data_IF_696202887771
#
_entry.id   IF_696202887771
#
_cell.length_a   1.000
_cell.length_b   1.000
_cell.length_c   1.000
_cell.angle_alpha   90.00
_cell.angle_beta   90.00
_cell.angle_gamma   90.00
#
_symmetry.space_group_name_H-M   'P 1'
#
loop_
_entity.id
_entity.type
_entity.pdbx_description
1 polymer ?
#
# COMPACT_ATOMS: atom_id res chain seq x y z
N UNK A 1 21.91 -25.92 -31.13
CA UNK A 1 21.64 -25.04 -29.44
C UNK A 1 21.43 -23.61 -30.47
N UNK A 2 20.53 -23.08 -30.49
CA UNK A 2 20.55 -21.58 -30.97
C UNK A 2 20.17 -20.56 -30.05
N UNK A 3 21.08 -19.66 -29.65
CA UNK A 3 20.63 -18.25 -28.42
C UNK A 3 20.17 -17.51 -29.80
N UNK A 4 18.97 -17.16 -29.39
CA UNK A 4 18.34 -16.18 -30.02
C UNK A 4 18.57 -14.69 -29.14
N UNK A 5 19.80 -13.71 -30.01
CA UNK A 5 19.78 -12.51 -29.67
C UNK A 5 19.08 -11.25 -29.81
N UNK A 6 17.66 -10.97 -28.41
CA UNK A 6 17.10 -9.74 -28.70
C UNK A 6 17.91 -8.64 -28.47
N UNK A 7 18.04 -8.24 -29.73
CA UNK A 7 18.59 -6.50 -29.96
C UNK A 7 17.51 -5.40 -29.46
N UNK A 8 16.77 -5.01 -28.88
CA UNK A 8 15.98 -4.41 -28.23
C UNK A 8 16.35 -2.41 -28.88
N UNK A 9 15.52 -2.62 -30.13
CA UNK A 9 15.44 -0.83 -30.59
C UNK A 9 14.58 -0.03 -29.89
N UNK A 10 14.92 0.59 -28.75
CA UNK A 10 14.16 1.61 -27.87
C UNK A 10 14.75 3.17 -28.44
N UNK A 11 14.87 3.66 -29.04
CA UNK A 11 15.10 4.88 -29.29
C UNK A 11 14.69 5.55 -30.52
N UNK A 12 13.29 5.83 -31.10
CA UNK A 12 13.27 6.34 -31.84
C UNK A 12 11.71 7.42 -32.09
N UNK A 13 10.76 7.19 -30.81
CA UNK A 13 9.04 8.22 -30.40
C UNK A 13 9.73 8.62 -29.43
N UNK A 14 10.45 9.65 -28.67
CA UNK A 14 10.32 10.65 -28.47
C UNK A 14 9.63 12.33 -28.61
N UNK A 15 8.05 12.34 -28.21
CA UNK A 15 7.22 12.92 -28.92
C UNK A 15 7.62 14.56 -28.81
N UNK A 16 7.60 15.32 -29.73
CA UNK A 16 8.08 16.40 -29.45
C UNK A 16 7.92 17.37 -28.26
N UNK A 17 6.46 17.28 -27.21
CA UNK A 17 5.78 17.64 -26.22
C UNK A 17 6.88 17.33 -24.98
N UNK A 18 7.43 15.62 -25.41
CA UNK A 18 8.44 15.43 -24.26
C UNK A 18 9.48 16.19 -24.28
N UNK A 19 10.16 16.62 -25.72
CA UNK A 19 11.56 17.46 -25.69
C UNK A 19 11.02 19.24 -24.65
N UNK A 20 10.20 19.78 -25.26
CA UNK A 20 9.67 21.11 -24.70
C UNK A 20 9.75 21.11 -23.43
N UNK A 21 9.09 19.75 -22.42
CA UNK A 21 8.96 19.89 -20.92
C UNK A 21 10.55 19.46 -20.60
N UNK A 22 11.41 19.44 -21.11
CA UNK A 22 12.46 19.34 -20.80
C UNK A 22 13.45 20.22 -20.75
N UNK A 23 13.41 21.09 -21.71
CA UNK A 23 13.55 22.28 -21.69
C UNK A 23 13.30 23.68 -21.13
N UNK A 24 12.48 23.71 -20.79
CA UNK A 24 11.77 24.46 -19.46
C UNK A 24 12.59 23.87 -18.05
N UNK A 25 13.57 23.13 -17.92
CA UNK A 25 13.78 22.99 -16.49
C UNK A 25 15.24 23.19 -16.55
N UNK A 26 15.99 23.82 -17.42
CA UNK A 26 17.30 24.24 -17.64
C UNK A 26 18.63 23.17 -17.35
N UNK A 27 18.12 21.91 -17.49
CA UNK A 27 18.63 20.83 -17.62
C UNK A 27 20.04 20.83 -18.55
N UNK A 28 21.04 21.02 -18.66
CA UNK A 28 22.28 20.84 -19.71
C UNK A 28 22.25 20.10 -20.11
N UNK A 29 22.19 20.11 -21.67
CA UNK A 29 21.94 18.69 -22.59
C UNK A 29 23.30 18.14 -22.69
N UNK A 30 24.37 18.57 -22.14
CA UNK A 30 25.47 17.22 -21.65
C UNK A 30 25.67 16.65 -20.89
N UNK A 31 24.16 16.07 -20.23
CA UNK A 31 24.28 14.81 -19.26
C UNK A 31 23.58 14.17 -20.04
N UNK A 32 22.73 13.81 -21.21
CA UNK A 32 22.17 12.79 -21.76
C UNK A 32 22.66 12.14 -23.05
N UNK A 33 23.77 12.49 -23.16
CA UNK A 33 24.77 11.33 -24.04
C UNK A 33 26.33 10.51 -23.19
N UNK A 34 25.88 10.22 -21.98
CA UNK A 34 26.84 9.45 -20.98
C UNK A 34 26.26 8.01 -20.95
N UNK A 35 26.10 7.19 -21.89
CA UNK A 35 25.63 5.68 -21.50
C UNK A 35 27.09 5.33 -20.93
N UNK A 36 27.16 5.36 -19.62
CA UNK A 36 28.34 4.23 -18.75
C UNK A 36 27.32 3.21 -18.62
N UNK A 37 27.83 2.29 -19.30
CA UNK A 37 27.79 0.98 -18.95
C UNK A 37 27.69 0.60 -17.76
N UNK A 38 26.91 0.01 -17.05
CA UNK A 38 26.80 -0.15 -15.68
C UNK A 38 27.84 -1.00 -15.05
N UNK A 39 29.05 -1.77 -15.93
CA UNK A 39 29.91 -2.17 -15.26
C UNK A 39 31.24 -1.60 -14.82
N UNK A 40 31.18 -0.22 -15.41
CA UNK A 40 32.48 0.88 -15.20
C UNK A 40 32.67 1.69 -13.98
N UNK A 41 30.88 1.62 -13.59
CA UNK A 41 30.81 2.35 -11.99
C UNK A 41 31.28 1.56 -10.69
N UNK A 42 31.14 0.53 -11.10
CA UNK A 42 31.77 -0.24 -9.52
C UNK A 42 33.31 -0.46 -9.36
N UNK A 43 34.17 0.29 -10.17
CA UNK A 43 35.47 -0.05 -9.88
C UNK A 43 36.12 1.60 -9.29
N UNK A 44 35.13 2.33 -9.84
CA UNK A 44 35.48 4.38 -10.02
C UNK A 44 35.58 4.32 -8.17
N UNK A 45 34.67 3.54 -7.40
CA UNK A 45 34.33 3.25 -5.35
C UNK A 45 35.06 2.80 -4.77
N UNK A 46 36.59 2.14 -5.60
CA UNK A 46 36.84 1.39 -4.82
C UNK A 46 38.11 2.08 -4.43
N UNK A 47 38.41 3.08 -4.84
CA UNK A 47 40.09 3.93 -5.30
C UNK A 47 39.90 4.40 -4.32
N UNK A 48 39.41 4.84 -3.74
CA UNK A 48 38.96 6.57 -2.61
C UNK A 48 39.11 6.39 -1.29
N UNK A 49 39.02 5.82 -0.40
CA UNK A 49 38.54 6.00 1.12
C UNK A 49 38.76 7.56 0.98
N UNK A 50 37.80 8.43 1.90
CA UNK A 50 37.81 9.53 2.22
C UNK A 50 38.84 9.49 3.27
N UNK A 51 40.24 10.73 3.47
CA UNK A 51 41.19 10.70 4.13
C UNK A 51 40.56 11.28 4.90
N UNK A 52 40.39 11.30 6.67
CA UNK A 52 39.81 11.71 7.57
C UNK A 52 38.58 11.01 8.14
N UNK A 53 38.09 10.22 8.00
CA UNK A 53 36.95 8.86 8.26
C UNK A 53 37.37 9.11 10.00
N UNK A 54 37.59 9.60 11.24
CA UNK A 54 38.25 8.91 12.34
C UNK A 54 37.29 7.72 12.56
N UNK A 55 37.73 6.69 12.89
CA UNK A 55 37.24 5.33 13.53
C UNK A 55 36.02 5.41 14.14
N UNK A 56 34.93 5.18 13.73
CA UNK A 56 33.91 5.40 14.59
C UNK A 56 34.25 4.16 15.67
N UNK A 57 33.67 5.13 17.17
CA UNK A 57 34.04 4.15 18.05
C UNK A 57 33.09 2.78 18.22
N UNK A 58 33.76 2.25 18.94
CA UNK A 58 33.59 0.36 18.97
C UNK A 58 32.40 0.77 19.64
N UNK A 59 31.06 0.76 18.97
CA UNK A 59 30.09 0.32 19.56
C UNK A 59 29.88 -0.81 20.50
N UNK A 60 30.08 -0.64 21.97
CA UNK A 60 30.34 -1.74 23.06
C UNK A 60 29.22 -2.45 22.24
N UNK A 61 29.09 -4.12 22.37
CA UNK A 61 28.30 -4.49 22.26
C UNK A 61 27.00 -4.54 23.16
N UNK A 62 25.91 -4.42 22.70
CA UNK A 62 24.28 -4.13 23.44
C UNK A 62 24.87 -5.41 24.76
N UNK A 63 24.14 -4.86 25.80
CA UNK A 63 24.41 -5.48 26.93
C UNK A 63 23.45 -6.72 26.68
N UNK A 64 23.44 -7.87 27.39
CA UNK A 64 22.51 -8.93 27.00
C UNK A 64 21.45 -8.52 27.47
N UNK A 65 20.24 -8.82 27.07
CA UNK A 65 18.80 -8.83 26.99
C UNK A 65 18.04 -9.76 28.18
N UNK A 66 19.28 -9.86 29.10
CA UNK A 66 18.49 -10.29 30.41
C UNK A 66 18.33 -9.27 31.62
N UNK A 67 16.82 -9.44 31.80
CA UNK A 67 16.12 -8.51 32.70
C UNK A 67 15.92 -7.13 32.51
N UNK A 68 15.37 -6.87 30.92
CA UNK A 68 13.56 -6.21 30.90
C UNK A 68 12.42 -6.81 31.79
N UNK A 69 12.41 -5.66 32.65
CA UNK A 69 10.91 -5.92 33.87
C UNK A 69 9.91 -6.10 32.83
N UNK A 70 9.12 -8.05 33.41
CA UNK A 70 8.35 -8.08 32.59
C UNK A 70 7.05 -7.49 32.72
N UNK A 71 7.07 -6.34 33.34
CA UNK A 71 5.77 -5.01 33.53
C UNK A 71 5.01 -4.86 32.14
N UNK A 72 6.47 -4.80 31.00
CA UNK A 72 5.81 -3.84 30.15
C UNK A 72 5.18 -4.45 28.81
N UNK A 73 4.76 -6.12 29.01
CA UNK A 73 4.17 -6.83 28.11
C UNK A 73 2.58 -6.84 28.29
N UNK A 74 1.72 -6.30 29.16
CA UNK A 74 0.35 -6.27 29.43
C UNK A 74 -0.09 -4.80 29.16
N UNK A 75 0.85 -4.42 28.77
CA UNK A 75 0.28 -2.95 27.73
C UNK A 75 0.20 -2.96 26.16
N UNK A 76 1.27 -4.10 25.98
CA UNK A 76 1.21 -4.23 24.63
C UNK A 76 0.12 -4.99 24.07
N UNK A 77 -0.57 -6.08 24.80
CA UNK A 77 -1.43 -7.08 24.42
C UNK A 77 -2.93 -6.20 24.77
N UNK A 78 -3.21 -5.34 25.55
CA UNK A 78 -4.36 -4.84 25.86
C UNK A 78 -4.68 -3.60 24.20
N UNK A 79 -3.83 -3.60 23.63
CA UNK A 79 -4.26 -2.90 22.36
C UNK A 79 -5.16 -4.06 20.70
N UNK A 80 -4.83 -5.35 21.12
CA UNK A 80 -5.01 -6.23 20.47
C UNK A 80 -6.25 -7.22 20.39
N UNK A 81 -6.59 -6.98 21.68
CA UNK A 81 -8.43 -7.66 21.84
C UNK A 81 -9.88 -6.42 21.85
N UNK A 82 -9.87 -5.39 21.57
CA UNK A 82 -11.33 -4.73 21.42
C UNK A 82 -11.45 -4.58 19.39
N UNK A 83 -10.89 -5.98 19.30
CA UNK A 83 -11.57 -6.72 18.03
C UNK A 83 -12.32 -7.77 17.66
N UNK A 84 -12.96 -8.17 18.82
CA UNK A 84 -13.86 -9.98 18.72
C UNK A 84 -15.31 -9.43 18.92
N UNK A 85 -15.52 -8.18 18.82
CA UNK A 85 -17.04 -7.60 18.84
C UNK A 85 -17.60 -6.52 17.74
N UNK A 86 -16.70 -6.75 16.37
CA UNK A 86 -17.01 -5.77 15.25
C UNK A 86 -18.35 -6.50 14.55
N UNK A 87 -18.86 -6.15 14.43
CA UNK A 87 -20.18 -5.95 13.74
C UNK A 87 -19.53 -6.25 12.30
N UNK A 88 -20.12 -7.44 11.66
CA UNK A 88 -19.92 -7.80 10.52
C UNK A 88 -19.79 -6.98 9.32
N UNK A 89 -19.06 -6.42 8.41
CA UNK A 89 -19.03 -5.21 7.83
C UNK A 89 -19.74 -5.97 6.66
N UNK A 90 -21.29 -5.68 6.16
CA UNK A 90 -22.02 -6.31 5.29
C UNK A 90 -21.64 -6.41 3.86
N UNK A 91 -21.60 -4.53 3.35
CA UNK A 91 -21.30 -4.03 1.68
C UNK A 91 -20.24 -2.86 2.15
N UNK A 92 -19.14 -2.72 0.47
CA UNK A 92 -18.84 -1.45 0.68
C UNK A 92 -19.08 -1.15 -0.90
N UNK A 93 -19.76 0.46 -0.87
CA UNK A 93 -20.15 0.71 -2.39
C UNK A 93 -19.27 2.25 -2.66
N UNK A 94 -19.49 2.15 -3.80
CA UNK A 94 -19.00 3.67 -4.33
C UNK A 94 -20.22 4.62 -4.44
N UNK A 95 -20.91 5.58 -3.76
CA UNK A 95 -22.16 6.24 -4.14
C UNK A 95 -21.38 7.79 -4.24
N UNK A 96 -21.42 8.43 -5.72
CA UNK A 96 -21.06 9.90 -6.16
C UNK A 96 -19.73 10.09 -5.77
N UNK A 97 -19.09 8.79 -6.15
CA UNK A 97 -17.31 8.84 -6.42
C UNK A 97 -16.94 8.90 -5.03
N UNK A 98 -17.46 8.59 -4.12
CA UNK A 98 -17.04 8.15 -2.06
C UNK A 98 -17.50 7.01 -2.19
N UNK A 99 -16.13 5.93 -1.37
CA UNK A 99 -16.64 4.96 -0.52
C UNK A 99 -17.82 5.47 0.29
N UNK A 100 -17.94 4.16 0.74
CA UNK A 100 -19.46 4.36 1.46
C UNK A 100 -19.62 2.76 2.30
N UNK A 101 -19.11 2.79 3.65
CA UNK A 101 -19.44 1.44 4.34
C UNK A 101 -20.45 1.42 4.48
N UNK A 102 -21.36 0.19 4.90
CA UNK A 102 -22.51 -0.62 4.95
C UNK A 102 -22.33 -1.08 6.14
N UNK A 103 -23.07 -0.81 7.46
CA UNK A 103 -22.94 -2.05 8.58
C UNK A 103 -24.14 -1.80 9.30
N UNK A 104 -24.85 -2.80 9.94
CA UNK A 104 -25.70 -3.53 10.55
C UNK A 104 -25.68 -3.03 11.92
N UNK A 105 -26.49 -2.73 12.73
CA UNK A 105 -26.66 -2.65 14.63
C UNK A 105 -26.79 -3.81 14.72
N UNK A 106 -26.68 -4.39 16.22
CA UNK A 106 -27.38 -5.70 16.47
C UNK A 106 -29.34 -6.11 16.70
N UNK A 107 -29.74 -4.68 16.95
CA UNK A 107 -31.11 -4.67 16.13
C UNK A 107 -31.78 -4.88 14.70
N UNK A 108 -30.42 -4.92 13.94
CA UNK A 108 -30.44 -5.19 12.60
C UNK A 108 -30.86 -3.95 11.69
N UNK A 109 -31.01 -3.12 12.24
CA UNK A 109 -30.80 -1.54 11.30
C UNK A 109 -29.36 -1.40 10.58
N UNK A 110 -29.55 -0.70 9.25
CA UNK A 110 -28.55 -0.29 8.89
C UNK A 110 -27.89 1.06 8.58
N UNK A 111 -26.64 0.98 8.84
CA UNK A 111 -26.15 2.93 8.77
C UNK A 111 -24.79 2.76 7.75
N UNK A 112 -24.84 3.36 7.71
CA UNK A 112 -23.32 3.96 6.15
C UNK A 112 -22.35 4.90 7.00
N UNK A 113 -21.00 4.95 6.56
CA UNK A 113 -20.32 5.64 6.91
C UNK A 113 -19.46 6.33 5.81
N UNK A 114 -19.14 6.98 5.69
CA UNK A 114 -18.68 7.84 4.53
C UNK A 114 -16.87 7.75 4.55
N UNK A 115 -16.37 7.22 3.53
CA UNK A 115 -14.57 7.38 3.66
C UNK A 115 -14.36 8.63 3.41
N UNK A 116 -13.50 9.41 4.28
CA UNK A 116 -12.88 10.24 4.54
C UNK A 116 -11.29 10.32 4.02
N UNK A 117 -11.10 11.03 2.26
CA UNK A 117 -10.01 10.96 2.09
C UNK A 117 -8.67 11.56 3.27
N UNK A 118 -9.31 12.68 3.63
CA UNK A 118 -8.03 13.39 4.01
C UNK A 118 -7.43 12.80 5.58
N UNK A 119 -8.59 12.30 6.18
CA UNK A 119 -8.08 11.20 7.52
C UNK A 119 -7.67 9.99 7.36
N UNK A 120 -8.48 9.37 5.80
CA UNK A 120 -7.89 7.84 5.51
C UNK A 120 -8.58 6.88 6.31
N UNK A 121 -10.11 7.86 7.17
CA UNK A 121 -10.97 6.72 8.09
C UNK A 121 -12.33 6.93 7.45
N UNK A 122 -13.21 5.87 7.71
CA UNK A 122 -14.67 6.25 7.97
C UNK A 122 -14.56 7.13 9.04
N UNK A 123 -15.64 8.08 8.56
CA UNK A 123 -16.24 9.20 9.45
C UNK A 123 -17.24 8.78 10.19
N UNK A 124 -18.45 9.63 10.85
CA UNK A 124 -19.06 9.35 11.67
C UNK A 124 -20.45 8.88 10.42
N UNK A 125 -21.12 8.44 11.05
CA UNK A 125 -22.63 7.94 10.32
C UNK A 125 -23.54 9.30 9.54
N UNK A 126 -22.90 9.16 8.46
CA UNK A 126 -23.89 9.75 7.40
C UNK A 126 -25.70 9.54 6.79
N UNK A 127 -26.69 9.87 7.31
CA UNK A 127 -27.82 10.00 6.58
C UNK A 127 -28.06 10.16 5.71
N UNK A 128 -29.07 9.26 5.29
CA UNK A 128 -29.50 9.20 3.54
C UNK A 128 -28.48 8.35 2.51
N UNK A 129 -27.38 8.01 3.32
CA UNK A 129 -26.31 7.13 2.29
C UNK A 129 -26.64 6.04 2.11
N UNK A 130 -27.82 5.50 3.44
CA UNK A 130 -28.00 3.65 2.87
C UNK A 130 -29.01 3.96 1.83
N UNK A 131 -30.06 5.02 1.75
CA UNK A 131 -31.09 4.74 0.89
C UNK A 131 -30.56 5.01 -0.76
N UNK A 132 -28.81 5.47 -0.80
CA UNK A 132 -28.38 6.10 -2.07
C UNK A 132 -27.43 4.83 -2.68
N UNK A 133 -27.58 4.05 -1.71
CA UNK A 133 -26.99 2.28 -2.08
C UNK A 133 -27.88 1.14 -2.99
N UNK A 134 -27.01 0.85 -3.85
CA UNK A 134 -27.89 0.19 -4.70
C UNK A 134 -26.82 -0.87 -5.12
N UNK A 135 -27.27 -2.15 -5.68
CA UNK A 135 -26.41 -3.29 -6.24
C UNK A 135 -25.66 -3.01 -7.36
N UNK A 136 -25.80 -1.64 -8.05
CA UNK A 136 -24.94 -1.17 -9.27
C UNK A 136 -23.60 -0.21 -8.59
N UNK A 137 -24.29 0.07 -7.35
CA UNK A 137 -23.07 0.72 -6.60
C UNK A 137 -21.92 -0.10 -5.63
N UNK A 138 -22.57 -1.34 -5.59
CA UNK A 138 -21.54 -2.37 -4.61
C UNK A 138 -20.26 -2.10 -5.46
N UNK A 139 -19.24 -2.52 -4.31
CA UNK A 139 -17.87 -2.71 -4.82
C UNK A 139 -18.00 -4.17 -4.56
N UNK A 140 -17.23 -4.97 -5.62
CA UNK A 140 -16.56 -6.60 -4.99
C UNK A 140 -15.13 -6.18 -4.87
N UNK A 141 -14.71 -7.48 -4.32
CA UNK A 141 -13.35 -7.80 -4.29
C UNK A 141 -12.25 -7.02 -4.50
N UNK A 142 -12.57 -6.99 -5.99
CA UNK A 142 -11.41 -6.44 -7.14
C UNK A 142 -11.44 -4.93 -6.76
N UNK A 143 -12.60 -3.97 -7.11
CA UNK A 143 -12.99 -2.61 -6.73
C UNK A 143 -12.64 -1.84 -5.42
N UNK A 144 -12.64 -3.19 -4.36
CA UNK A 144 -12.45 -2.42 -3.66
C UNK A 144 -10.87 -2.62 -2.92
N UNK A 145 -9.92 -3.72 -3.58
CA UNK A 145 -9.00 -4.22 -3.80
C UNK A 145 -8.13 -2.46 -4.46
N UNK A 146 -8.74 -2.24 -5.76
CA UNK A 146 -8.18 -0.95 -6.60
C UNK A 146 -8.16 0.60 -5.53
N UNK A 147 -9.16 0.00 -5.01
CA UNK A 147 -9.17 1.54 -3.74
C UNK A 147 -8.13 1.58 -2.33
N UNK A 148 -8.16 0.00 -2.05
CA UNK A 148 -7.20 0.09 -0.99
C UNK A 148 -5.99 0.49 -1.37
N UNK A 149 -5.27 -0.38 -2.55
CA UNK A 149 -4.03 -0.03 -2.86
C UNK A 149 -3.90 1.46 -2.94
N UNK A 150 -4.78 2.68 -3.75
CA UNK A 150 -4.54 3.88 -3.70
C UNK A 150 -4.00 4.87 -2.40
N UNK A 151 -5.04 3.86 -1.17
CA UNK A 151 -5.08 4.79 0.21
C UNK A 151 -4.21 4.06 1.17
N UNK A 152 -3.85 2.70 0.42
CA UNK A 152 -2.66 2.47 2.17
C UNK A 152 -3.72 1.90 2.74
N UNK A 153 -5.35 1.72 2.67
CA UNK A 153 -5.94 1.29 3.94
C UNK A 153 -6.94 0.35 3.22
N UNK A 154 -7.58 -0.77 4.15
CA UNK A 154 -8.35 -1.41 3.32
C UNK A 154 -9.58 -0.79 3.27
N UNK A 155 -10.55 -0.80 2.52
CA UNK A 155 -11.91 -0.20 1.57
C UNK A 155 -12.86 -1.22 2.63
N UNK A 156 -12.91 -2.48 3.07
CA UNK A 156 -13.95 -2.96 4.35
C UNK A 156 -13.85 -2.52 5.41
N UNK A 157 -12.99 -2.96 6.10
CA UNK A 157 -12.44 -2.66 7.99
C UNK A 157 -12.06 -1.23 8.12
N UNK A 158 -11.21 -0.47 6.90
CA UNK A 158 -10.58 1.09 7.29
C UNK A 158 -9.46 0.73 7.98
N UNK A 159 -8.84 -0.41 7.97
CA UNK A 159 -7.33 -0.24 8.66
C UNK A 159 -6.71 -0.22 7.53
N UNK A 160 -5.12 0.36 8.29
CA UNK A 160 -4.05 0.19 7.49
C UNK A 160 -3.54 -0.89 7.12
N UNK A 161 -3.29 -0.97 5.79
CA UNK A 161 -2.49 -2.34 5.57
C UNK A 161 -1.14 -2.39 5.52
N UNK A 162 -0.68 -3.22 6.58
CA UNK A 162 0.58 -3.25 6.79
C UNK A 162 1.66 -4.55 6.42
N UNK A 163 1.03 -5.47 6.14
CA UNK A 163 1.84 -6.83 5.52
C UNK A 163 2.17 -6.68 4.03
N UNK A 164 2.88 -6.82 3.69
CA UNK A 164 3.53 -6.13 1.59
C UNK A 164 2.63 -6.94 1.11
N UNK A 165 1.78 -8.49 1.20
CA UNK A 165 0.68 -9.15 0.79
C UNK A 165 -0.51 -8.13 0.72
N UNK A 166 -1.02 -7.60 2.07
CA UNK A 166 -2.08 -6.57 1.78
C UNK A 166 -2.14 -5.35 1.31
N UNK A 167 -0.83 -5.09 1.30
CA UNK A 167 -1.04 -3.58 0.70
C UNK A 167 -0.56 -4.07 -0.78
N UNK A 168 -0.17 -4.85 -1.52
CA UNK A 168 -0.18 -5.43 -3.29
C UNK A 168 -1.48 -5.95 -3.33
N UNK A 169 -2.29 -6.34 -2.57
CA UNK A 169 -3.83 -6.98 -2.75
C UNK A 169 -4.73 -5.94 -2.42
N UNK A 170 -4.25 -4.40 -1.71
CA UNK A 170 -5.20 -3.61 -1.69
C UNK A 170 -6.02 -3.84 -0.61
N UNK A 171 -6.26 -5.06 0.41
CA UNK A 171 -7.56 -5.80 0.79
C UNK A 171 -6.37 -6.38 2.42
N UNK A 172 -7.55 -6.07 3.11
CA UNK A 172 -6.77 -7.01 4.14
C UNK A 172 -7.76 -8.20 4.13
N UNK A 173 -6.44 -9.35 4.64
CA UNK A 173 -6.42 -10.88 4.49
C UNK A 173 -7.56 -11.00 5.08
N UNK A 174 -7.92 -10.61 6.42
CA UNK A 174 -9.32 -11.34 7.04
C UNK A 174 -10.57 -10.98 6.35
N UNK A 175 -10.48 -9.67 5.74
CA UNK A 175 -12.10 -8.62 5.08
C UNK A 175 -11.87 -9.48 3.53
N UNK A 176 -11.04 -10.49 3.03
CA UNK A 176 -11.53 -10.64 1.68
C UNK A 176 -12.10 -11.71 1.80
N UNK A 177 -12.00 -12.68 2.61
CA UNK A 177 -12.57 -14.12 3.25
C UNK A 177 -13.92 -13.54 3.91
N UNK A 178 -13.80 -12.27 4.35
CA UNK A 178 -15.15 -12.73 5.28
C UNK A 178 -16.86 -12.28 4.39
N UNK A 179 -16.20 -11.20 3.67
CA UNK A 179 -16.92 -10.23 3.18
C UNK A 179 -17.37 -11.31 1.26
N UNK A 180 -15.86 -11.20 1.14
CA UNK A 180 -15.98 -11.63 -0.84
C UNK A 180 -16.33 -13.39 -0.67
N UNK A 181 -16.00 -14.25 0.62
CA UNK A 181 -15.36 -15.50 0.70
C UNK A 181 -14.01 -16.18 0.45
N UNK A 182 -13.99 -17.31 0.28
CA UNK A 182 -12.77 -17.64 -0.08
C UNK A 182 -11.69 -17.22 -1.39
N UNK A 183 -12.62 -17.92 -2.62
CA UNK A 183 -12.76 -17.96 -3.91
C UNK A 183 -11.88 -16.52 -4.59
N UNK A 184 -12.55 -15.47 -3.80
CA UNK A 184 -11.92 -14.08 -4.00
C UNK A 184 -10.28 -13.84 -3.55
N UNK A 185 -9.57 -14.96 -3.05
CA UNK A 185 -8.67 -14.40 -2.78
C UNK A 185 -7.66 -15.25 -4.37
N UNK A 186 -8.13 -15.88 -4.78
CA UNK A 186 -7.32 -16.71 -5.99
C UNK A 186 -7.42 -15.13 -6.66
N UNK A 187 -8.62 -14.19 -7.02
CA UNK A 187 -8.45 -13.42 -8.20
C UNK A 187 -7.97 -11.87 -7.53
N UNK A 188 -7.72 -11.88 -6.90
CA UNK A 188 -6.43 -10.69 -6.24
C UNK A 188 -5.43 -11.03 -6.20
N UNK A 189 -5.10 -12.32 -6.49
CA UNK A 189 -3.57 -12.68 -7.31
C UNK A 189 -2.89 -12.53 -5.88
N UNK A 190 -3.34 -13.00 -4.76
CA UNK A 190 -2.94 -13.58 -3.52
C UNK A 190 -2.28 -14.87 -3.77
N UNK A 191 -1.60 -15.41 -4.29
CA UNK A 191 -0.80 -16.94 -3.97
C UNK A 191 0.05 -16.51 -2.59
N UNK A 192 -0.53 -17.11 -1.62
CA UNK A 192 -0.36 -17.34 -0.39
C UNK A 192 -0.26 -16.03 0.34
N UNK A 193 -1.47 -15.94 1.20
CA UNK A 193 -1.59 -14.99 1.79
C UNK A 193 -2.20 -15.85 3.39
#
# INVERSE_FOLDING_TARGET
MHATSFRGTLAHDATPELLELLGRRGVPAKRLAAHLTEDEELDLLAAHPPKGVKPRPEVAPPAPLSARPVATRLALEDHLDVDRRRDPVEEVHLVDGTVARIRRTADGERYAERWDETSRRYGPHEPGLVERTTEATRLDAVGASHHGRTWGHCMVCGRLLTNATSVRAGIGPVCVVNVYGHDARTEIGGEDV
#
